data_IF_029625394056
#
_entry.id   IF_029625394056
#
_cell.length_a   1.000
_cell.length_b   1.000
_cell.length_c   1.000
_cell.angle_alpha   90.00
_cell.angle_beta   90.00
_cell.angle_gamma   90.00
#
_symmetry.space_group_name_H-M   'P 1'
#
loop_
_entity.id
_entity.type
_entity.pdbx_description
1 polymer ?
#
# COMPACT_ATOMS: atom_id res chain seq x y z
N UNK A 1 5.69 -4.85 14.79
CA UNK A 1 4.20 -4.82 14.51
C UNK A 1 4.18 -5.26 13.37
N UNK A 2 2.97 -6.42 13.41
CA UNK A 2 2.47 -7.22 11.90
C UNK A 2 2.18 -5.71 10.97
N UNK A 3 2.56 -6.20 9.90
CA UNK A 3 2.04 -4.61 8.73
C UNK A 3 0.99 -5.91 7.62
N UNK A 4 0.12 -4.77 7.55
CA UNK A 4 -1.23 -5.28 6.44
C UNK A 4 -1.33 -4.86 5.82
N UNK A 5 -0.85 -3.52 5.58
CA UNK A 5 -1.08 -3.02 3.93
C UNK A 5 0.25 -2.10 4.00
N UNK A 6 0.82 -2.16 2.88
CA UNK A 6 2.05 -1.07 2.38
C UNK A 6 2.22 -0.28 0.93
N UNK A 7 2.21 1.03 1.05
CA UNK A 7 1.87 1.83 -0.47
C UNK A 7 3.78 1.76 -0.20
N UNK A 8 3.50 1.79 -2.07
CA UNK A 8 5.40 1.89 -2.76
C UNK A 8 4.52 2.77 -3.85
N UNK A 9 5.95 3.67 -4.22
CA UNK A 9 6.13 4.30 -5.22
C UNK A 9 6.89 3.98 -6.35
N UNK A 10 7.06 3.96 -7.62
CA UNK A 10 7.90 4.19 -8.79
C UNK A 10 7.48 4.97 -9.62
N UNK A 11 8.62 5.03 -10.66
CA UNK A 11 8.26 6.15 -11.78
C UNK A 11 7.33 5.46 -12.57
N UNK A 12 6.78 4.48 -12.75
CA UNK A 12 6.05 3.96 -13.92
C UNK A 12 4.25 3.95 -12.57
N UNK A 13 4.23 3.62 -11.36
CA UNK A 13 3.00 3.01 -11.29
C UNK A 13 3.55 3.11 -9.52
N UNK A 14 2.17 3.40 -9.23
CA UNK A 14 2.15 3.30 -7.52
C UNK A 14 1.45 1.54 -7.23
N UNK A 15 1.78 0.93 -6.25
CA UNK A 15 0.82 -0.02 -5.69
C UNK A 15 0.56 -0.03 -4.27
N UNK A 16 -0.42 -0.67 -3.91
CA UNK A 16 -0.73 -1.24 -2.19
C UNK A 16 -0.70 -2.86 -2.22
N UNK A 17 -0.01 -3.21 -1.28
CA UNK A 17 0.38 -4.56 -1.19
C UNK A 17 -0.53 -4.44 -0.30
N UNK A 18 -1.71 -5.76 0.13
CA UNK A 18 -1.94 -6.39 1.61
C UNK A 18 -1.40 -7.40 1.79
N UNK A 19 -2.03 -7.53 2.81
CA UNK A 19 -1.42 -8.86 3.68
C UNK A 19 -2.77 -9.65 4.32
N UNK A 20 -3.47 -10.09 2.99
CA UNK A 20 -4.71 -10.66 3.15
C UNK A 20 -4.04 -12.46 2.79
N UNK A 21 -5.41 -13.41 2.88
CA UNK A 21 -5.34 -14.35 2.31
C UNK A 21 -5.08 -14.70 0.81
N UNK A 22 -4.97 -13.36 -0.03
CA UNK A 22 -5.25 -13.68 -1.51
C UNK A 22 -3.84 -12.59 -1.56
N UNK A 23 -2.92 -12.02 -0.35
CA UNK A 23 -1.96 -11.49 -0.68
C UNK A 23 -2.23 -10.45 -1.87
N UNK A 24 -2.70 -9.53 -1.76
CA UNK A 24 -3.81 -9.14 -2.50
C UNK A 24 -2.23 -8.01 -3.20
N UNK A 25 -2.47 -7.15 -4.53
CA UNK A 25 -1.08 -6.65 -5.31
C UNK A 25 -2.19 -5.81 -5.80
N UNK A 26 -2.58 -4.19 -5.49
CA UNK A 26 -3.30 -3.24 -6.00
C UNK A 26 -2.68 -2.15 -7.28
N UNK A 27 -3.01 -1.79 -7.88
CA UNK A 27 -2.34 -0.83 -8.51
C UNK A 27 -3.31 0.62 -8.25
N UNK A 28 -2.67 1.73 -7.63
CA UNK A 28 -3.09 2.82 -7.15
C UNK A 28 -3.09 3.79 -7.97
N UNK A 29 -4.67 3.79 -7.78
CA UNK A 29 -5.80 5.10 -8.87
C UNK A 29 -5.78 6.24 -7.78
N UNK A 30 -6.71 7.15 -8.41
CA UNK A 30 -7.20 8.13 -7.30
C UNK A 30 -8.43 7.24 -6.25
N UNK A 31 -9.20 6.28 -6.45
CA UNK A 31 -9.80 5.86 -5.69
C UNK A 31 -8.97 4.79 -5.02
N UNK A 32 -8.00 4.26 -5.36
CA UNK A 32 -7.20 3.17 -4.50
C UNK A 32 -6.76 4.27 -3.43
N UNK A 33 -5.86 5.23 -4.06
CA UNK A 33 -5.66 5.86 -3.02
C UNK A 33 -6.18 6.69 -1.89
N UNK A 34 -7.43 7.18 -2.04
CA UNK A 34 -8.33 7.72 -1.31
C UNK A 34 -8.74 7.02 -0.64
N UNK A 35 -9.22 5.67 -0.81
CA UNK A 35 -9.63 5.00 0.29
C UNK A 35 -8.15 4.48 0.71
N UNK A 36 -7.05 4.13 0.73
CA UNK A 36 -5.93 3.87 1.44
C UNK A 36 -5.47 5.04 2.33
N UNK A 37 -5.82 5.75 1.82
CA UNK A 37 -5.28 7.50 2.96
C UNK A 37 -6.12 7.92 3.88
N UNK A 38 -7.60 7.36 3.44
CA UNK A 38 -8.87 8.45 4.39
C UNK A 38 -9.08 6.88 5.46
N UNK A 39 -9.46 6.37 4.44
CA UNK A 39 -10.68 4.78 4.76
C UNK A 39 -10.60 3.82 4.37
N UNK A 40 -9.37 3.47 4.65
CA UNK A 40 -8.86 1.50 4.33
C UNK A 40 -9.55 0.38 4.86
N UNK A 41 -10.76 0.58 6.03
CA UNK A 41 -11.61 -0.05 6.22
C UNK A 41 -10.95 -1.25 6.79
N UNK A 42 -11.27 -2.56 6.52
CA UNK A 42 -11.07 -4.27 7.13
C UNK A 42 -9.94 -4.42 5.70
N UNK A 43 -8.28 -4.50 5.74
CA UNK A 43 -7.69 -5.04 4.37
C UNK A 43 -8.32 -6.31 4.09
N UNK A 44 -8.91 -7.07 4.52
CA UNK A 44 -9.21 -8.69 4.50
C UNK A 44 -10.14 -8.39 3.07
N UNK A 45 -10.43 -6.98 2.57
CA UNK A 45 -11.70 -7.21 1.67
C UNK A 45 -11.19 -6.56 0.22
N UNK A 46 -9.90 -5.92 0.71
CA UNK A 46 -9.23 -5.87 -0.71
C UNK A 46 -8.31 -6.49 -1.73
N UNK A 47 -9.02 -6.88 -2.74
CA UNK A 47 -8.89 -7.79 -3.76
C UNK A 47 -8.32 -6.85 -4.79
N UNK A 48 -7.02 -7.92 -5.87
CA UNK A 48 -6.21 -7.13 -6.46
C UNK A 48 -6.19 -8.46 -7.70
N UNK A 49 -5.65 -8.24 -9.00
CA UNK A 49 -5.89 -9.22 -9.96
C UNK A 49 -4.36 -9.67 -10.01
N UNK A 50 -3.44 -9.22 -9.10
CA UNK A 50 -1.78 -9.41 -9.21
C UNK A 50 -2.15 -10.07 -7.42
N UNK A 51 -0.80 -10.91 -6.97
CA UNK A 51 -0.59 -11.32 -6.01
C UNK A 51 0.77 -11.10 -5.56
N UNK A 52 1.17 -11.47 -4.35
CA UNK A 52 2.76 -11.24 -4.01
C UNK A 52 2.95 -12.55 -3.56
N UNK A 53 4.16 -12.91 -3.41
CA UNK A 53 4.82 -14.61 -3.07
C UNK A 53 5.48 -14.52 -2.16
N UNK A 54 6.36 -13.14 -1.84
CA UNK A 54 7.45 -13.74 -0.50
C UNK A 54 6.36 -13.85 0.82
N UNK A 55 7.81 -14.19 2.02
CA UNK A 55 7.39 -14.36 3.51
C UNK A 55 6.28 -13.45 4.13
N UNK A 56 7.62 -12.05 3.86
CA UNK A 56 7.36 -10.80 4.21
C UNK A 56 6.89 -9.78 3.36
N UNK A 57 5.71 -8.51 3.55
CA UNK A 57 5.09 -7.85 3.03
C UNK A 57 6.37 -6.77 2.61
N UNK A 58 7.17 -6.65 3.51
CA UNK A 58 7.91 -5.52 3.62
C UNK A 58 9.16 -5.72 1.91
N UNK A 59 9.61 -7.35 2.13
CA UNK A 59 10.40 -7.82 1.40
C UNK A 59 9.63 -8.21 -0.07
N UNK A 60 8.42 -8.21 0.22
CA UNK A 60 7.76 -8.58 -1.15
C UNK A 60 7.42 -6.41 -2.26
N UNK A 61 7.32 -5.90 -1.31
CA UNK A 61 6.93 -4.45 -1.42
C UNK A 61 8.03 -3.78 -1.73
N UNK A 62 9.64 -4.43 -1.38
CA UNK A 62 10.71 -3.57 -2.22
C UNK A 62 10.51 -3.61 -3.79
N UNK A 63 10.18 -5.08 -4.39
CA UNK A 63 9.92 -5.27 -6.12
C UNK A 63 9.26 -4.54 -6.19
N UNK A 64 8.70 -3.76 -6.09
CA UNK A 64 7.41 -2.97 -6.67
C UNK A 64 7.92 -1.36 -6.65
N UNK A 65 8.65 -1.27 -5.45
CA UNK A 65 9.17 0.46 -4.96
C UNK A 65 9.81 0.64 -3.92
N UNK A 66 9.38 2.27 -3.70
CA UNK A 66 10.13 2.85 -2.71
C UNK A 66 8.97 2.58 -1.63
N UNK A 67 9.18 1.82 -0.76
CA UNK A 67 8.38 2.33 0.46
C UNK A 67 7.70 3.55 1.27
N UNK A 68 6.50 3.85 0.75
CA UNK A 68 6.01 5.13 1.30
C UNK A 68 5.27 5.47 2.42
N UNK A 69 4.62 4.25 2.66
CA UNK A 69 3.31 4.28 3.73
C UNK A 69 3.35 3.05 4.06
N UNK A 70 2.74 2.97 5.40
CA UNK A 70 2.33 1.24 5.74
C UNK A 70 1.30 1.46 7.08
N UNK A 71 0.38 0.57 6.89
CA UNK A 71 -0.81 0.18 8.00
C UNK A 71 -0.38 -0.92 8.58
N UNK A 72 -0.65 -1.17 10.21
CA UNK A 72 -0.08 -2.18 11.04
C UNK A 72 -1.86 -2.57 11.20
N UNK A 73 -1.79 -4.04 12.00
CA UNK A 73 -2.81 -4.54 12.29
C UNK A 73 -3.85 -3.59 13.32
N UNK A 74 -3.34 -2.76 13.75
CA UNK A 74 -4.12 -1.68 14.43
C UNK A 74 -4.88 -0.68 13.68
N UNK A 75 -5.19 -0.28 12.17
CA UNK A 75 -5.15 0.04 11.49
C UNK A 75 -4.29 1.42 11.63
N UNK A 76 -3.52 1.76 12.29
CA UNK A 76 -2.54 3.10 12.20
C UNK A 76 -1.70 2.70 10.82
N UNK A 77 -1.64 4.33 10.36
CA UNK A 77 -0.95 4.63 9.16
C UNK A 77 0.26 5.44 9.71
N UNK A 78 1.19 4.40 8.74
CA UNK A 78 2.89 4.98 9.37
C UNK A 78 2.87 5.79 8.27
N UNK A 79 3.26 6.93 7.71
CA UNK A 79 3.89 7.72 7.03
C UNK A 79 5.79 7.41 6.62
N UNK A 80 5.89 7.11 5.92
CA UNK A 80 7.60 6.43 6.36
C UNK A 80 8.28 7.33 5.27
N UNK A 81 8.05 7.87 4.37
CA UNK A 81 8.47 9.41 3.37
C UNK A 81 7.34 10.13 3.15
N UNK A 82 7.84 10.96 3.97
CA UNK A 82 6.99 11.68 4.21
C UNK A 82 7.10 12.72 2.88
N UNK A 83 7.97 12.71 2.07
CA UNK A 83 7.98 13.91 0.58
C UNK A 83 7.35 13.33 -0.29
N UNK A 84 7.42 11.82 -0.24
CA UNK A 84 6.50 11.23 -1.49
C UNK A 84 5.16 11.17 -1.52
N UNK A 85 4.94 10.81 0.10
CA UNK A 85 3.76 10.70 0.44
C UNK A 85 3.10 12.26 0.23
N UNK A 86 3.47 12.95 0.21
CA UNK A 86 2.79 14.78 -0.13
C UNK A 86 2.43 15.06 -1.59
N UNK A 87 3.76 14.40 -2.25
CA UNK A 87 3.47 14.72 -3.57
C UNK A 87 2.81 13.70 -4.08
N UNK A 88 2.54 12.53 -3.64
CA UNK A 88 1.14 11.47 -4.17
C UNK A 88 -0.19 12.06 -4.06
N UNK A 89 -0.13 12.57 -2.50
CA UNK A 89 -1.78 13.36 -2.13
C UNK A 89 -2.23 14.49 -3.01
N UNK A 90 -0.86 15.06 -3.59
CA UNK A 90 -0.97 16.06 -4.94
C UNK A 90 -1.48 15.52 -5.36
N UNK A 91 -0.41 14.35 -6.42
CA UNK A 91 -1.33 13.80 -7.32
C UNK A 91 -2.57 13.27 -7.46
N UNK A 92 -3.23 12.62 -6.65
CA UNK A 92 -4.42 11.80 -6.74
C UNK A 92 -5.37 12.57 -5.68
N UNK A 93 -5.09 13.57 -5.10
CA UNK A 93 -6.51 14.41 -4.76
C UNK A 93 -6.89 15.82 -5.61
#
# INVERSE_FOLDING_TARGET
MPVVAVMTTNNAYDTVLVDNSGKAVLLVDKETFGAFAHEPGTWEDWQGEKHWAEDDIFMAAKNYGDIIACYNHEGALSILDRNKWEERKWFYE
#
